data_IF_010480948252
#
_entry.id   IF_010480948252
#
_cell.length_a   1.000
_cell.length_b   1.000
_cell.length_c   1.000
_cell.angle_alpha   90.00
_cell.angle_beta   90.00
_cell.angle_gamma   90.00
#
_symmetry.space_group_name_H-M   'P 1'
#
loop_
_entity.id
_entity.type
_entity.pdbx_description
1 polymer ?
#
# COMPACT_ATOMS: atom_id res chain seq x y z
N UNK A 1 -27.94 -24.96 13.40
CA UNK A 1 -27.71 -23.77 13.53
C UNK A 1 -29.39 -22.48 13.06
N UNK A 2 -29.03 -21.62 13.99
CA UNK A 2 -30.22 -20.92 14.07
C UNK A 2 -30.37 -19.79 13.55
N UNK A 3 -29.04 -18.94 14.08
CA UNK A 3 -28.29 -17.61 13.63
C UNK A 3 -27.86 -17.56 11.83
N UNK A 4 -28.26 -16.44 11.26
CA UNK A 4 -27.35 -16.23 9.86
C UNK A 4 -25.79 -15.91 10.28
N UNK A 5 -25.19 -16.68 9.19
CA UNK A 5 -23.94 -16.31 8.80
C UNK A 5 -23.17 -15.01 8.96
N UNK A 6 -22.28 -14.25 10.10
CA UNK A 6 -22.29 -12.69 9.68
C UNK A 6 -21.14 -12.97 8.66
N UNK A 7 -20.94 -11.02 8.56
CA UNK A 7 -19.96 -10.45 7.63
C UNK A 7 -18.47 -11.35 8.41
N UNK A 8 -17.62 -12.04 7.35
CA UNK A 8 -16.90 -12.26 7.20
C UNK A 8 -15.22 -11.53 6.98
N UNK A 9 -15.86 -10.62 6.00
CA UNK A 9 -15.05 -9.52 5.80
C UNK A 9 -14.11 -8.75 6.25
N UNK A 10 -14.78 -8.34 6.92
CA UNK A 10 -14.40 -7.03 8.04
C UNK A 10 -14.14 -7.93 9.07
N UNK A 11 -12.85 -6.66 9.97
CA UNK A 11 -13.01 -7.14 11.05
C UNK A 11 -14.10 -6.65 12.38
N UNK A 12 -14.47 -8.15 12.87
CA UNK A 12 -15.25 -7.83 13.69
C UNK A 12 -15.02 -7.99 15.19
N UNK A 13 -14.37 -7.60 15.92
CA UNK A 13 -14.06 -8.18 17.65
C UNK A 13 -14.86 -8.97 18.98
N UNK A 14 -16.16 -8.07 18.34
CA UNK A 14 -17.37 -8.65 19.10
C UNK A 14 -17.91 -10.00 18.91
N UNK A 15 -17.74 -10.43 17.55
CA UNK A 15 -17.76 -11.93 16.56
C UNK A 15 -16.29 -12.64 16.89
N UNK A 16 -14.90 -11.92 17.46
CA UNK A 16 -13.77 -12.92 17.14
C UNK A 16 -13.68 -13.29 15.97
N UNK A 17 -14.08 -12.38 14.57
CA UNK A 17 -14.00 -12.19 13.25
C UNK A 17 -12.52 -11.23 12.69
N UNK A 18 -11.56 -12.08 12.93
CA UNK A 18 -10.39 -11.04 11.95
C UNK A 18 -10.65 -10.60 10.94
N UNK A 19 -11.47 -10.51 10.06
CA UNK A 19 -11.43 -9.89 8.76
C UNK A 19 -10.57 -10.77 7.93
N UNK A 20 -10.68 -10.62 6.50
CA UNK A 20 -9.85 -11.06 5.41
C UNK A 20 -9.05 -10.31 4.94
N UNK A 21 -8.36 -9.33 4.97
CA UNK A 21 -7.67 -7.95 4.82
C UNK A 21 -6.18 -8.27 5.57
N UNK A 22 -5.20 -8.59 4.74
CA UNK A 22 -3.72 -9.52 4.90
C UNK A 22 -3.90 -11.03 4.75
N UNK A 23 -4.95 -11.55 4.47
CA UNK A 23 -5.09 -12.90 4.37
C UNK A 23 -3.98 -13.81 2.99
N UNK A 24 -3.27 -14.56 3.44
CA UNK A 24 -2.60 -15.46 2.32
C UNK A 24 -3.99 -16.29 1.38
N UNK A 25 -3.85 -15.85 0.65
CA UNK A 25 -4.52 -16.32 -0.47
C UNK A 25 -3.80 -17.23 -1.62
N UNK A 26 -4.31 -18.30 -2.11
CA UNK A 26 -3.58 -19.37 -2.90
C UNK A 26 -4.54 -19.19 -4.72
N UNK A 27 -3.84 -19.02 -5.85
CA UNK A 27 -3.90 -18.76 -7.04
C UNK A 27 -4.30 -20.18 -7.42
N UNK A 28 -5.52 -20.82 -7.85
CA UNK A 28 -4.83 -21.64 -8.69
C UNK A 28 -4.03 -21.91 -9.62
N UNK A 29 -2.98 -23.13 -9.51
CA UNK A 29 -2.11 -22.76 -10.31
C UNK A 29 -2.79 -23.96 -11.65
N UNK A 30 -2.97 -23.43 -12.72
CA UNK A 30 -3.90 -24.15 -13.90
C UNK A 30 -2.51 -24.65 -14.32
N UNK A 31 -2.59 -26.03 -13.76
CA UNK A 31 -1.80 -27.75 -14.59
C UNK A 31 -3.44 -27.76 -15.61
N UNK A 32 -3.03 -28.28 -16.98
CA UNK A 32 -3.52 -28.48 -17.94
C UNK A 32 -5.11 -29.57 -17.58
N UNK A 33 -5.67 -29.78 -16.58
CA UNK A 33 -6.23 -30.85 -16.08
C UNK A 33 -6.80 -31.14 -14.18
N UNK A 34 -7.94 -29.91 -15.02
CA UNK A 34 -9.17 -29.63 -14.31
C UNK A 34 -9.38 -27.98 -14.08
N UNK A 35 -10.31 -27.55 -14.94
CA UNK A 35 -11.14 -26.97 -14.28
C UNK A 35 -11.92 -27.37 -13.41
N UNK A 36 -12.08 -26.33 -12.02
CA UNK A 36 -13.03 -25.86 -10.94
C UNK A 36 -12.67 -26.20 -9.69
N UNK A 37 -11.45 -25.20 -9.52
CA UNK A 37 -11.30 -25.49 -7.70
C UNK A 37 -11.20 -23.81 -7.87
N UNK A 38 -12.50 -22.99 -7.52
CA UNK A 38 -12.57 -21.51 -6.92
C UNK A 38 -11.67 -20.63 -6.37
N UNK A 39 -11.09 -20.12 -7.39
CA UNK A 39 -9.63 -19.16 -7.02
C UNK A 39 -9.59 -18.58 -5.81
N UNK A 40 -9.19 -19.33 -4.68
CA UNK A 40 -9.43 -19.24 -2.88
C UNK A 40 -9.13 -17.32 -2.93
N UNK A 41 -8.40 -16.68 -3.59
CA UNK A 41 -8.35 -15.26 -3.85
C UNK A 41 -9.51 -14.39 -4.10
N UNK A 42 -10.49 -15.52 -4.82
CA UNK A 42 -11.88 -14.67 -5.22
C UNK A 42 -12.33 -14.58 -4.85
N UNK A 43 -12.62 -16.11 -3.81
CA UNK A 43 -13.52 -15.41 -2.70
C UNK A 43 -13.04 -15.22 -1.38
N UNK A 44 -11.84 -14.87 -0.90
CA UNK A 44 -11.50 -14.22 0.32
C UNK A 44 -10.95 -12.68 0.22
N UNK A 45 -10.36 -12.24 -1.01
CA UNK A 45 -10.33 -10.91 -1.84
C UNK A 45 -11.01 -10.26 -2.20
N UNK A 46 -11.35 -10.88 -3.45
CA UNK A 46 -12.22 -9.89 -4.43
C UNK A 46 -13.89 -9.86 -4.01
N UNK A 47 -14.43 -10.93 -3.28
CA UNK A 47 -15.98 -10.78 -3.09
C UNK A 47 -16.38 -10.47 -1.90
N UNK A 48 -14.86 -9.96 -1.21
CA UNK A 48 -14.52 -8.73 0.02
C UNK A 48 -14.71 -7.56 -0.90
N UNK A 49 -14.18 -7.33 -1.88
CA UNK A 49 -13.68 -5.78 -2.64
C UNK A 49 -12.43 -5.45 -2.11
N UNK A 50 -11.80 -6.43 -1.90
CA UNK A 50 -10.27 -6.49 -1.80
C UNK A 50 -9.37 -6.65 -2.80
N UNK A 51 -8.10 -6.22 -2.75
CA UNK A 51 -7.00 -6.36 -4.40
C UNK A 51 -6.44 -7.90 -3.70
N UNK A 52 -6.39 -8.68 -4.85
CA UNK A 52 -4.86 -9.82 -4.39
C UNK A 52 -3.96 -8.84 -4.57
N UNK A 53 -3.14 -8.88 -3.68
CA UNK A 53 -1.47 -8.28 -3.70
C UNK A 53 -0.22 -9.68 -3.97
N UNK A 54 0.21 -9.69 -5.15
CA UNK A 54 1.48 -10.50 -4.95
C UNK A 54 3.06 -10.04 -4.47
N UNK A 55 3.24 -11.12 -3.77
CA UNK A 55 4.40 -10.77 -3.68
C UNK A 55 5.57 -12.12 -3.61
N UNK A 56 6.60 -11.44 -4.47
CA UNK A 56 8.08 -12.57 -4.31
C UNK A 56 8.18 -12.76 -3.65
N UNK A 57 8.92 -14.32 -2.88
CA UNK A 57 9.60 -14.62 -1.65
C UNK A 57 10.30 -15.44 -1.91
N UNK A 58 12.07 -15.63 -1.89
CA UNK A 58 13.11 -16.25 -1.88
C UNK A 58 12.51 -17.49 -0.40
N UNK A 59 12.70 -18.59 -0.96
CA UNK A 59 12.60 -19.16 -0.09
C UNK A 59 13.52 -20.55 -0.40
N UNK A 60 14.40 -20.88 0.88
CA UNK A 60 15.22 -21.78 0.75
C UNK A 60 15.23 -22.97 1.47
N UNK A 61 14.98 -24.52 0.34
CA UNK A 61 14.61 -25.50 0.79
C UNK A 61 15.06 -26.50 0.54
N UNK A 62 15.20 -27.53 1.51
CA UNK A 62 16.16 -29.09 1.28
C UNK A 62 15.48 -29.85 -0.61
N UNK A 63 16.42 -29.91 -1.29
CA UNK A 63 16.61 -30.24 -2.41
C UNK A 63 17.49 -31.53 -2.62
N UNK A 64 17.23 -32.07 -4.04
CA UNK A 64 18.19 -33.44 -4.01
C UNK A 64 18.86 -34.07 -3.18
N UNK A 65 18.06 -34.50 -2.13
CA UNK A 65 17.87 -35.36 -1.29
C UNK A 65 18.23 -36.85 -1.86
N UNK A 66 19.49 -37.23 -1.07
CA UNK A 66 19.90 -38.38 -1.83
C UNK A 66 19.76 -39.45 -0.21
N UNK A 67 19.00 -40.88 -0.07
CA UNK A 67 19.21 -41.35 0.62
C UNK A 67 19.94 -42.99 0.80
N UNK A 68 20.69 -42.93 1.74
CA UNK A 68 21.61 -44.39 2.15
C UNK A 68 20.86 -45.33 2.76
N UNK A 69 20.57 -46.47 2.25
CA UNK A 69 19.85 -47.78 2.97
C UNK A 69 20.91 -47.89 4.06
N UNK A 70 20.19 -48.22 5.53
CA UNK A 70 20.83 -48.27 6.58
C UNK A 70 20.54 -46.50 7.39
N UNK A 71 19.90 -45.78 7.16
CA UNK A 71 19.22 -44.84 7.93
C UNK A 71 19.59 -43.39 7.92
N UNK A 72 20.28 -43.08 6.61
CA UNK A 72 20.57 -41.29 6.04
C UNK A 72 19.92 -41.06 5.14
N UNK A 73 19.73 -39.52 5.35
CA UNK A 73 19.19 -38.93 4.41
C UNK A 73 20.31 -37.48 4.09
N UNK A 74 20.69 -37.05 3.00
CA UNK A 74 21.36 -36.12 2.40
C UNK A 74 21.33 -35.31 1.52
N UNK A 75 20.81 -33.78 1.91
CA UNK A 75 19.97 -32.74 0.72
C UNK A 75 20.81 -31.94 0.59
N UNK A 76 21.30 -31.38 -0.45
CA UNK A 76 21.18 -30.05 -0.61
C UNK A 76 20.15 -28.94 -0.23
N UNK A 77 20.96 -27.29 -0.11
CA UNK A 77 19.72 -26.11 -0.21
C UNK A 77 19.75 -25.68 -1.33
N UNK A 78 18.77 -25.71 -1.99
CA UNK A 78 18.54 -24.74 -2.85
C UNK A 78 17.40 -24.11 -2.60
N UNK A 79 17.80 -22.54 -3.26
CA UNK A 79 17.26 -21.34 -3.13
C UNK A 79 16.31 -21.42 -4.52
N UNK A 80 14.81 -21.33 -3.91
CA UNK A 80 13.55 -20.53 -5.23
C UNK A 80 13.00 -19.50 -4.61
N UNK A 81 12.42 -19.07 -5.71
CA UNK A 81 11.18 -17.89 -5.32
C UNK A 81 10.00 -18.25 -6.01
N UNK A 82 9.51 -18.19 -4.97
CA UNK A 82 7.99 -18.67 -5.17
C UNK A 82 7.17 -17.23 -4.86
N UNK A 83 5.79 -16.77 -5.57
CA UNK A 83 4.94 -15.85 -5.41
C UNK A 83 4.26 -16.35 -4.99
N UNK A 84 3.67 -15.62 -3.52
CA UNK A 84 3.19 -15.61 -2.10
C UNK A 84 1.47 -14.38 -2.80
N UNK A 85 0.49 -14.77 -2.64
CA UNK A 85 -1.15 -13.95 -2.66
C UNK A 85 -1.05 -13.45 -1.33
N UNK A 86 -1.40 -11.97 -1.32
CA UNK A 86 -2.41 -11.73 0.14
C UNK A 86 -3.75 -10.44 -0.30
N UNK A 87 -4.77 -10.79 0.45
CA UNK A 87 -5.75 -9.38 0.43
C UNK A 87 -5.00 -8.24 0.61
N UNK A 88 -4.95 -7.65 -0.04
CA UNK A 88 -4.55 -6.06 0.37
C UNK A 88 -5.82 -5.11 -0.01
N UNK A 89 -5.75 -3.69 0.26
CA UNK A 89 -6.87 -2.63 0.15
C UNK A 89 -6.28 -2.14 -1.48
N UNK A 90 -6.98 -1.66 -2.64
CA UNK A 90 -6.38 -1.44 -3.27
C UNK A 90 -5.20 0.38 -3.16
N UNK A 91 -4.03 0.27 -3.47
CA UNK A 91 -3.00 1.35 -2.94
C UNK A 91 -3.82 2.42 -3.61
N UNK A 92 -4.21 3.31 -3.02
CA UNK A 92 -4.18 4.53 -3.80
C UNK A 92 -3.18 5.26 -4.44
N UNK A 93 -3.02 5.08 -5.21
CA UNK A 93 -1.96 4.94 -6.23
C UNK A 93 -1.91 6.68 -6.25
N UNK A 94 -1.06 7.29 -5.76
CA UNK A 94 -1.12 8.95 -5.75
C UNK A 94 -1.08 9.44 -4.41
N UNK A 95 -0.92 9.45 -3.28
CA UNK A 95 -0.50 9.96 -2.20
C UNK A 95 1.31 10.02 -1.49
N UNK A 96 1.99 10.61 -2.46
CA UNK A 96 3.42 10.95 -2.03
C UNK A 96 3.00 11.79 -0.75
N UNK A 97 3.82 11.67 0.36
CA UNK A 97 3.09 12.53 1.19
C UNK A 97 5.08 13.44 1.17
N UNK A 98 4.49 14.79 0.58
CA UNK A 98 6.00 15.84 0.81
C UNK A 98 5.35 17.09 -0.26
N UNK A 99 4.52 17.32 -1.24
CA UNK A 99 4.46 18.50 -1.76
C UNK A 99 4.08 19.53 -1.56
N UNK A 100 3.14 19.89 -0.23
CA UNK A 100 2.51 20.48 0.32
C UNK A 100 3.18 21.93 1.00
N UNK A 101 4.68 21.35 1.30
CA UNK A 101 5.00 21.90 2.29
C UNK A 101 6.33 23.33 1.73
N UNK A 102 6.47 22.72 0.36
CA UNK A 102 7.22 24.04 -0.14
C UNK A 102 6.20 25.14 -0.79
N UNK A 103 5.11 25.02 -1.78
CA UNK A 103 4.66 25.81 -1.62
C UNK A 103 3.76 27.00 -0.60
N UNK A 104 3.93 26.74 0.65
CA UNK A 104 3.54 27.94 1.55
C UNK A 104 4.48 28.62 2.00
N UNK A 105 6.30 28.38 1.74
CA UNK A 105 7.31 28.73 1.83
C UNK A 105 7.86 30.03 0.60
N UNK A 106 7.04 29.71 -0.28
CA UNK A 106 7.36 30.59 -1.12
C UNK A 106 5.95 31.50 -1.43
N UNK A 107 5.07 31.28 -1.07
CA UNK A 107 3.55 32.48 -0.77
C UNK A 107 3.88 33.40 0.39
N UNK A 108 4.98 33.32 1.24
CA UNK A 108 5.21 33.54 2.16
C UNK A 108 6.32 35.06 1.98
N UNK A 109 6.91 34.16 1.16
CA UNK A 109 8.75 34.97 0.86
C UNK A 109 7.89 36.37 -0.62
N UNK A 110 7.04 35.98 -1.36
CA UNK A 110 6.48 36.33 -1.99
C UNK A 110 5.00 37.96 -1.62
N UNK A 111 4.73 37.53 -0.34
CA UNK A 111 4.15 38.77 0.32
C UNK A 111 5.05 40.09 0.87
N UNK A 112 6.19 39.10 1.52
CA UNK A 112 7.44 39.74 1.92
C UNK A 112 7.96 41.04 1.06
N UNK A 113 8.19 40.99 -0.56
CA UNK A 113 8.29 41.52 -1.17
C UNK A 113 7.55 42.76 -1.75
N UNK A 114 5.98 42.20 -1.68
CA UNK A 114 5.49 43.18 -1.70
C UNK A 114 5.33 44.49 -0.71
N UNK A 115 5.46 44.20 0.07
CA UNK A 115 5.71 45.25 1.27
C UNK A 115 6.55 46.28 0.76
N UNK A 116 7.87 46.23 0.39
CA UNK A 116 8.84 46.98 0.14
C UNK A 116 8.62 47.55 -1.05
N UNK A 117 8.22 47.66 -1.77
CA UNK A 117 7.54 48.01 -3.04
C UNK A 117 6.52 48.65 -3.33
N UNK A 118 5.82 49.39 -1.79
CA UNK A 118 4.76 50.38 -1.18
C UNK A 118 6.12 51.52 -1.78
N UNK A 119 6.34 52.35 -3.17
CA UNK A 119 6.81 54.13 -2.97
C UNK A 119 5.46 54.83 -2.34
N UNK A 120 5.87 55.89 -1.32
CA UNK A 120 5.10 56.68 -1.22
C UNK A 120 4.31 57.35 -2.37
N UNK A 121 3.41 57.48 -2.78
CA UNK A 121 2.09 58.15 -3.64
C UNK A 121 2.88 59.83 -3.39
N UNK A 122 3.48 60.19 -4.84
CA UNK A 122 3.47 61.60 -5.09
C UNK A 122 2.22 62.80 -4.38
N UNK A 123 1.85 62.78 -3.06
CA UNK A 123 0.86 63.58 -2.34
C UNK A 123 1.48 64.29 -1.31
N UNK A 124 3.05 64.06 -0.99
CA UNK A 124 3.19 64.09 -0.02
C UNK A 124 4.61 65.62 0.03
N UNK A 125 4.57 66.05 -1.42
CA UNK A 125 5.68 67.36 -2.30
C UNK A 125 4.93 68.55 -2.33
N UNK A 126 3.77 68.93 -1.25
CA UNK A 126 3.06 70.19 -1.51
C UNK A 126 2.78 70.38 0.07
N UNK A 127 3.62 70.55 1.25
CA UNK A 127 3.80 71.46 1.95
C UNK A 127 4.97 71.71 2.70
N UNK A 128 5.84 72.52 2.08
CA UNK A 128 7.17 72.80 2.42
C UNK A 128 7.85 74.07 1.56
N UNK A 129 6.77 74.62 0.59
CA UNK A 129 7.19 75.95 0.12
C UNK A 129 5.88 77.02 0.88
N UNK A 130 5.54 77.72 1.75
CA UNK A 130 5.09 79.04 1.87
C UNK A 130 5.44 79.07 3.09
N UNK A 131 6.97 79.99 3.19
CA UNK A 131 7.26 80.51 4.29
C UNK A 131 8.21 82.34 3.11
N UNK A 132 7.38 82.18 2.70
CA UNK A 132 7.78 84.27 2.64
C UNK A 132 6.86 85.22 2.21
#
# INVERSE_FOLDING_TARGET
FLEDSPDYCRRNESLGAPGTLGRECRRGSGGADGAGADDSCERLCTACGLRVLERRVRVTSPCNCSFTWCCRVSCQQCASVHSKFRCGRPEAAGRAPGKKRLRARQQHQQQQQRGRNRKPNAASQAVANKTS
#
